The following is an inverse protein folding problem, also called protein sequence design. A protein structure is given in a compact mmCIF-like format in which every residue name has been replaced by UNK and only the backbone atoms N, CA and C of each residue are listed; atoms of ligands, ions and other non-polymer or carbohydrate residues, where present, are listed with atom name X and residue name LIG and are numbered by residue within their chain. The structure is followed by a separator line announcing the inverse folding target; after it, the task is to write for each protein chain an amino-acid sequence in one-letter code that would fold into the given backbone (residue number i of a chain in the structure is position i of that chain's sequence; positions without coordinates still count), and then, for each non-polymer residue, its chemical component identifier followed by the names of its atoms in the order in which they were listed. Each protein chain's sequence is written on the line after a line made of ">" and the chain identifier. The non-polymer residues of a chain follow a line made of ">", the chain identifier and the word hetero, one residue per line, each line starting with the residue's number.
data_IF_674841727178
#
_entry.id   IF_674841727178
#
_cell.length_a   1.000
_cell.length_b   1.000
_cell.length_c   1.000
_cell.angle_alpha   90.00
_cell.angle_beta   90.00
_cell.angle_gamma   90.00
#
_symmetry.space_group_name_H-M   'P 1'
#
loop_
_entity.id
_entity.type
_entity.pdbx_description
1 polymer ?
#
# COMPACT_ATOMS: atom_id res chain seq x y z
N UNK A 1 7.45 15.24 -2.94
CA UNK A 1 7.94 15.06 -1.45
C UNK A 1 7.08 14.69 -0.92
N UNK A 2 6.61 14.16 -0.92
CA UNK A 2 4.91 13.72 0.75
C UNK A 2 6.28 14.06 1.81
N UNK A 3 6.34 15.41 2.25
CA UNK A 3 6.85 15.41 3.63
C UNK A 3 6.03 14.82 5.21
N UNK A 4 6.06 13.48 5.70
CA UNK A 4 4.79 13.56 6.62
C UNK A 4 5.56 14.37 7.56
N UNK A 5 4.78 15.11 8.16
CA UNK A 5 4.63 16.42 9.10
C UNK A 5 4.94 15.09 10.61
N UNK A 6 5.69 15.07 11.05
CA UNK A 6 6.27 14.81 12.06
C UNK A 6 7.58 14.99 12.28
N UNK A 7 7.17 15.94 13.73
CA UNK A 7 8.40 16.64 14.57
C UNK A 7 9.76 16.27 13.60
N UNK A 8 10.55 17.77 13.43
CA UNK A 8 11.69 17.76 13.27
C UNK A 8 12.94 16.86 14.04
N UNK A 9 12.71 17.02 15.21
CA UNK A 9 13.11 16.35 16.10
C UNK A 9 13.61 14.50 15.82
N UNK A 10 12.64 14.17 14.99
CA UNK A 10 12.97 12.53 14.53
C UNK A 10 13.32 12.47 13.18
N UNK A 11 13.81 13.71 12.14
CA UNK A 11 14.45 13.97 11.05
C UNK A 11 15.72 13.77 11.52
N UNK A 12 16.07 14.85 12.17
CA UNK A 12 18.05 15.17 12.51
C UNK A 12 18.94 13.73 12.76
N UNK A 13 18.22 12.71 13.51
CA UNK A 13 19.25 11.36 13.61
C UNK A 13 19.10 10.50 12.59
N UNK A 14 18.26 10.35 11.43
CA UNK A 14 18.35 9.69 10.29
C UNK A 14 18.64 9.79 8.89
N UNK A 15 19.06 9.35 8.35
CA UNK A 15 19.44 9.45 6.70
C UNK A 15 18.40 8.73 6.44
N UNK A 16 17.47 9.10 5.12
CA UNK A 16 16.80 8.33 4.19
C UNK A 16 17.45 8.70 2.74
N UNK A 17 17.56 7.48 2.40
CA UNK A 17 17.95 7.52 0.62
C UNK A 17 16.84 6.46 0.04
N UNK A 18 16.32 7.10 -1.25
CA UNK A 18 15.66 6.24 -2.25
C UNK A 18 16.50 5.59 -3.13
N UNK A 19 16.19 4.99 -3.39
CA UNK A 19 16.17 4.09 -5.14
C UNK A 19 15.02 3.73 -5.92
N UNK A 20 15.10 4.39 -7.00
CA UNK A 20 13.73 4.71 -7.76
C UNK A 20 14.16 3.12 -8.55
N UNK A 21 12.82 2.65 -9.47
CA UNK A 21 12.74 1.76 -10.37
C UNK A 21 13.44 2.19 -11.52
N UNK A 22 13.91 1.23 -12.50
CA UNK A 22 14.50 1.23 -13.50
C UNK A 22 13.41 1.79 -14.59
N UNK A 23 13.88 2.25 -16.24
CA UNK A 23 12.68 2.71 -16.81
C UNK A 23 11.97 1.73 -16.98
N UNK A 24 12.19 0.45 -17.05
CA UNK A 24 11.44 -1.14 -17.49
C UNK A 24 10.49 -0.94 -16.16
N UNK A 25 10.48 -0.25 -14.89
CA UNK A 25 9.77 -1.23 -13.51
C UNK A 25 10.91 -1.75 -13.31
N UNK A 26 11.98 -2.35 -13.55
CA UNK A 26 12.52 -3.41 -12.51
C UNK A 26 13.51 -2.69 -11.50
N UNK A 27 14.14 -3.23 -10.37
CA UNK A 27 14.54 -2.88 -9.49
C UNK A 27 16.43 -2.46 -9.92
N UNK A 28 16.28 -1.43 -9.04
CA UNK A 28 17.83 -1.07 -9.85
C UNK A 28 18.65 -1.76 -8.73
N UNK A 29 19.17 -2.80 -8.87
CA UNK A 29 19.95 -4.38 -7.68
C UNK A 29 21.25 -3.48 -7.54
N UNK A 30 21.99 -2.28 -8.49
CA UNK A 30 23.30 -1.63 -8.22
C UNK A 30 22.81 -0.41 -7.40
N UNK A 31 22.07 0.29 -7.56
CA UNK A 31 21.74 1.29 -6.72
C UNK A 31 21.13 0.47 -5.20
N UNK A 32 20.45 -0.45 -4.76
CA UNK A 32 20.31 -0.86 -3.74
C UNK A 32 21.35 -0.94 -3.02
N UNK A 33 22.52 -1.92 -3.76
CA UNK A 33 23.33 -2.39 -3.16
C UNK A 33 24.53 -0.97 -2.77
N UNK A 34 25.03 -0.17 -3.60
CA UNK A 34 25.67 1.20 -3.28
C UNK A 34 24.65 1.82 -1.82
N UNK A 35 23.52 1.77 -1.80
CA UNK A 35 22.90 2.57 -0.57
C UNK A 35 22.77 2.17 0.39
N UNK A 36 22.78 0.80 0.71
CA UNK A 36 22.89 -0.23 1.68
C UNK A 36 24.28 -0.31 1.98
N UNK A 37 24.40 0.22 3.65
CA UNK A 37 25.49 0.43 4.39
C UNK A 37 25.74 -0.12 5.95
N UNK A 38 26.32 -0.21 6.58
CA UNK A 38 26.18 -0.61 8.19
C UNK A 38 25.08 -0.09 8.74
N UNK A 39 25.52 1.45 8.52
CA UNK A 39 24.06 2.01 9.28
C UNK A 39 22.57 2.03 8.89
N UNK A 40 22.52 0.82 7.95
CA UNK A 40 21.34 0.82 7.09
C UNK A 40 20.53 -0.31 8.36
N UNK A 41 19.05 0.33 9.15
CA UNK A 41 18.62 -0.75 9.93
C UNK A 41 17.05 -0.96 9.04
N UNK A 42 16.69 -0.38 8.40
CA UNK A 42 15.59 -0.58 7.46
C UNK A 42 15.29 -0.27 6.29
N UNK A 43 14.66 -1.04 5.50
CA UNK A 43 14.36 -0.93 3.78
C UNK A 43 12.83 -0.94 3.91
N UNK A 44 12.28 -0.18 3.79
CA UNK A 44 10.99 -0.05 3.03
C UNK A 44 10.54 -0.10 1.35
N UNK A 45 9.53 -0.61 1.30
CA UNK A 45 9.02 -1.33 -0.04
C UNK A 45 7.83 -0.94 0.08
N UNK A 46 7.43 -0.55 -0.89
CA UNK A 46 6.07 0.01 -1.51
C UNK A 46 5.54 -0.99 -2.64
N UNK A 47 4.75 -1.67 -2.02
CA UNK A 47 3.89 -2.53 -3.25
C UNK A 47 2.98 -2.03 -4.23
N UNK A 48 2.16 -1.02 -3.73
CA UNK A 48 1.07 -0.32 -4.67
C UNK A 48 1.71 0.29 -5.60
N UNK A 49 1.72 0.68 -6.77
CA UNK A 49 1.49 2.05 -7.77
C UNK A 49 1.32 3.31 -6.65
N UNK A 50 -0.04 2.84 -5.97
CA UNK A 50 -0.66 4.26 -5.56
C UNK A 50 -1.39 5.09 -6.74
N UNK A 51 -0.98 6.34 -7.01
CA UNK A 51 -0.85 7.40 -7.78
C UNK A 51 -0.03 7.46 -8.87
N UNK A 52 1.34 6.62 -8.73
CA UNK A 52 2.23 6.50 -9.71
C UNK A 52 1.68 5.83 -11.02
N UNK A 53 2.51 5.49 -12.35
CA UNK A 53 2.31 5.29 -13.79
C UNK A 53 3.38 3.74 -13.49
N UNK A 54 4.13 3.84 -12.44
CA UNK A 54 5.02 2.69 -12.58
C UNK A 54 3.58 1.13 -12.29
N UNK A 55 5.10 0.07 -12.33
CA UNK A 55 4.32 -1.19 -12.12
C UNK A 55 4.09 -1.65 -10.78
N UNK A 56 2.77 -2.60 -10.32
CA UNK A 56 2.27 -3.16 -8.60
C UNK A 56 3.40 -3.78 -8.91
N UNK A 57 3.97 -4.09 -7.57
CA UNK A 57 4.78 -5.53 -7.05
C UNK A 57 3.78 -6.59 -6.55
N UNK A 58 4.51 -7.81 -7.43
CA UNK A 58 3.81 -9.11 -6.61
C UNK A 58 4.39 -9.23 -5.77
N UNK A 59 3.84 -10.20 -4.83
CA UNK A 59 4.09 -11.18 -3.43
C UNK A 59 6.15 -11.50 -3.64
N UNK A 60 6.03 -12.23 -5.07
CA UNK A 60 7.16 -13.25 -5.15
C UNK A 60 8.19 -11.91 -5.88
N UNK A 61 8.08 -10.99 -6.30
CA UNK A 61 9.10 -9.67 -6.52
C UNK A 61 9.50 -9.27 -5.47
N UNK A 62 8.49 -8.97 -4.58
CA UNK A 62 8.89 -8.41 -3.17
C UNK A 62 9.67 -9.21 -2.58
N UNK A 63 9.42 -10.99 -2.62
CA UNK A 63 10.53 -11.74 -2.20
C UNK A 63 11.84 -12.21 -2.37
N UNK A 64 11.93 -11.48 -3.78
CA UNK A 64 13.17 -11.87 -4.71
C UNK A 64 13.77 -10.75 -4.29
N UNK A 65 13.56 -9.14 -4.08
CA UNK A 65 13.98 -8.12 -3.55
C UNK A 65 14.47 -8.18 -1.90
N UNK A 66 13.48 -8.88 -0.96
CA UNK A 66 14.17 -8.83 0.27
C UNK A 66 15.22 -9.91 0.69
N UNK A 67 15.20 -11.65 -0.50
CA UNK A 67 15.98 -12.12 -0.47
C UNK A 67 17.68 -11.43 -1.19
N UNK A 68 17.88 -10.32 -2.29
CA UNK A 68 18.83 -9.91 -2.47
C UNK A 68 19.21 -8.87 -1.23
N UNK A 69 18.04 -7.88 -0.80
CA UNK A 69 18.52 -6.94 0.46
C UNK A 69 19.25 -7.57 1.65
N UNK A 70 18.89 -8.90 2.12
CA UNK A 70 19.30 -9.65 3.25
C UNK A 70 20.43 -10.39 2.89
N UNK A 71 20.86 -10.73 1.25
CA UNK A 71 22.05 -11.45 1.26
C UNK A 71 23.16 -9.44 1.52
N UNK A 72 23.18 -8.71 0.92
CA UNK A 72 23.88 -7.71 1.39
C UNK A 72 24.00 -7.66 3.14
N UNK A 73 23.15 -7.60 3.60
CA UNK A 73 22.60 -6.97 5.30
C UNK A 73 21.76 -8.33 6.00
N UNK A 74 22.14 -9.02 6.12
CA UNK A 74 20.98 -10.03 6.83
C UNK A 74 20.31 -9.54 8.12
N UNK A 75 20.75 -8.55 9.09
CA UNK A 75 20.09 -7.91 10.12
C UNK A 75 19.86 -6.51 9.75
N UNK A 76 19.38 -6.31 8.58
CA UNK A 76 18.61 -5.07 8.07
C UNK A 76 16.85 -5.62 7.85
N UNK A 77 15.91 -4.51 8.32
CA UNK A 77 14.67 -5.48 8.88
C UNK A 77 14.24 -4.56 7.42
N UNK A 78 13.26 -5.40 6.79
CA UNK A 78 12.33 -5.49 5.74
C UNK A 78 10.98 -4.63 5.82
N UNK A 79 10.65 -4.02 5.38
CA UNK A 79 9.24 -3.23 5.99
C UNK A 79 8.48 -2.99 4.61
N UNK A 80 7.19 -3.59 4.09
CA UNK A 80 6.59 -3.60 3.15
C UNK A 80 5.48 -2.76 3.66
N UNK A 81 4.91 -1.65 2.82
CA UNK A 81 4.10 -1.17 2.59
C UNK A 81 2.66 -1.48 1.68
N UNK A 82 1.88 -2.82 2.62
CA UNK A 82 0.96 -3.62 1.46
C UNK A 82 -0.47 -2.75 1.15
N UNK A 83 -0.38 -1.62 1.36
CA UNK A 83 -1.50 -1.30 0.96
C UNK A 83 -2.06 -1.03 -0.19
N UNK A 84 -3.32 -1.52 -0.49
CA UNK A 84 -4.05 -1.91 -1.75
C UNK A 84 -3.83 -3.25 -2.09
N UNK A 85 -2.75 -3.74 -1.59
CA UNK A 85 -2.40 -5.39 -2.10
C UNK A 85 -2.88 -6.40 -1.28
N UNK A 86 -3.53 -6.18 -0.09
CA UNK A 86 -3.97 -7.50 0.92
C UNK A 86 -4.83 -7.61 0.42
N UNK A 87 -5.20 -9.56 0.57
CA UNK A 87 -6.31 -10.26 -0.29
C UNK A 87 -6.47 -10.11 -1.79
N UNK A 88 -5.12 -9.90 -2.49
CA UNK A 88 -5.31 -9.60 -3.95
C UNK A 88 -4.35 -10.52 -4.66
N UNK A 89 -3.83 -11.33 -3.62
CA UNK A 89 -2.91 -12.58 -4.04
C UNK A 89 -2.77 -13.75 -3.44
N UNK A 90 -2.30 -14.76 -3.01
CA UNK A 90 -2.86 -16.08 -2.34
C UNK A 90 -1.94 -16.13 -0.58
N UNK A 91 -0.88 -15.43 -1.28
CA UNK A 91 0.37 -15.34 0.45
C UNK A 91 0.16 -13.62 0.00
N UNK A 92 1.02 -13.27 1.30
CA UNK A 92 1.36 -12.38 1.38
C UNK A 92 3.19 -11.74 2.07
N UNK A 93 3.12 -10.74 1.62
CA UNK A 93 4.81 -10.39 1.91
C UNK A 93 5.31 -10.71 2.96
N UNK A 94 4.84 -10.82 4.48
CA UNK A 94 4.93 -12.02 5.40
C UNK A 94 5.56 -13.31 5.15
N UNK A 95 4.99 -13.94 4.26
CA UNK A 95 5.16 -15.40 4.28
C UNK A 95 6.64 -15.39 2.82
N UNK A 96 6.86 -14.56 2.01
CA UNK A 96 8.47 -14.10 1.58
C UNK A 96 9.37 -13.29 2.22
N UNK A 97 9.22 -13.00 3.15
CA UNK A 97 10.74 -12.62 4.13
C UNK A 97 10.93 -11.31 4.93
N UNK A 98 9.11 -10.50 4.43
CA UNK A 98 9.18 -9.12 4.69
C UNK A 98 9.34 -9.41 6.73
N UNK A 99 9.88 -8.95 7.26
CA UNK A 99 10.00 -8.56 9.00
C UNK A 99 8.88 -7.89 9.18
N UNK A 100 8.27 -6.38 8.54
CA UNK A 100 7.15 -6.24 8.89
C UNK A 100 6.26 -6.19 7.64
N UNK A 101 5.28 -6.30 8.03
CA UNK A 101 4.48 -5.85 6.85
C UNK A 101 3.01 -4.45 7.58
N UNK A 102 2.96 -3.62 6.93
CA UNK A 102 1.93 -2.32 7.48
C UNK A 102 1.29 -2.23 6.69
N UNK A 103 0.09 -1.69 6.83
CA UNK A 103 -1.09 -0.94 6.09
C UNK A 103 -2.22 -0.39 6.68
N UNK A 104 -3.23 -0.12 5.93
CA UNK A 104 -4.39 0.89 6.44
C UNK A 104 -5.44 -0.01 6.39
N UNK A 105 -5.93 0.35 7.45
CA UNK A 105 -7.55 -0.50 7.52
C UNK A 105 -8.66 0.67 7.14
N UNK A 106 -8.72 1.42 6.69
CA UNK A 106 -9.83 1.93 6.17
C UNK A 106 -9.60 1.44 4.61
N UNK A 107 -8.85 0.82 3.87
CA UNK A 107 -8.32 0.03 2.68
C UNK A 107 -9.08 -1.34 2.87
N UNK A 108 -8.15 -2.11 1.79
CA UNK A 108 -8.91 -3.64 2.16
C UNK A 108 -8.92 -4.20 3.28
N UNK A 109 -7.95 -4.29 4.17
CA UNK A 109 -8.63 -5.16 5.58
C UNK A 109 -9.38 -4.72 6.27
N UNK A 110 -9.80 -3.69 6.31
CA UNK A 110 -11.17 -2.85 6.60
C UNK A 110 -12.37 -2.97 6.45
N UNK A 111 -12.65 -3.86 4.67
CA UNK A 111 -13.62 -4.16 4.29
C UNK A 111 -15.08 -3.36 4.01
N UNK A 112 -14.21 -2.16 4.41
CA UNK A 112 -15.68 -0.99 3.88
C UNK A 112 -16.13 -0.58 5.19
N UNK A 113 -15.91 -1.67 6.34
CA UNK A 113 -16.43 -1.17 7.97
C UNK A 113 -15.32 -0.38 8.51
N UNK A 114 -14.10 -0.75 8.48
CA UNK A 114 -13.32 0.05 9.54
C UNK A 114 -13.17 1.75 9.35
N UNK A 115 -13.48 2.72 10.13
CA UNK A 115 -13.32 3.85 10.43
C UNK A 115 -12.12 4.86 10.14
N UNK A 116 -11.25 3.83 10.87
CA UNK A 116 -9.68 4.43 10.77
C UNK A 116 -8.70 3.07 11.10
N UNK A 117 -7.57 3.81 11.48
CA UNK A 117 -6.99 2.78 11.64
C UNK A 117 -5.81 2.68 10.67
N UNK A 118 -4.74 1.99 11.19
CA UNK A 118 -3.78 0.87 10.56
C UNK A 118 -3.40 -0.27 11.34
N UNK A 119 -2.41 -1.44 10.77
CA UNK A 119 -1.99 -2.48 11.33
C UNK A 119 -0.23 -2.53 10.95
N UNK A 120 0.30 -3.27 11.79
CA UNK A 120 1.50 -3.71 11.21
C UNK A 120 1.51 -5.42 12.45
N UNK A 121 1.53 -5.95 11.14
CA UNK A 121 1.89 -7.59 11.39
C UNK A 121 3.50 -7.76 10.75
N UNK A 122 3.83 -8.99 11.50
CA UNK A 122 5.42 -9.70 11.66
C UNK A 122 6.09 -10.13 12.71
N UNK A 123 7.04 -10.08 13.00
CA UNK A 123 8.04 -10.41 13.42
C UNK A 123 7.78 -9.58 14.84
N UNK A 124 7.72 -10.20 16.31
CA UNK A 124 7.69 -9.96 17.22
C UNK A 124 8.11 -8.85 17.95
N UNK A 125 9.90 -8.67 17.61
CA UNK A 125 9.90 -8.09 18.11
C UNK A 125 10.21 -6.67 17.41
N UNK A 126 9.71 -6.19 16.20
CA UNK A 126 9.70 -5.22 15.34
C UNK A 126 8.42 -5.03 15.94
N UNK A 127 7.48 -5.63 16.38
CA UNK A 127 6.00 -5.46 16.48
C UNK A 127 5.60 -4.93 18.12
N UNK A 128 6.27 -5.66 18.81
CA UNK A 128 6.77 -4.58 20.33
C UNK A 128 7.75 -3.32 20.06
N UNK A 129 8.33 -3.18 19.45
CA UNK A 129 8.77 -2.19 19.29
C UNK A 129 8.46 -0.63 18.99
N UNK A 130 7.38 -1.34 18.23
CA UNK A 130 6.12 -0.48 17.34
C UNK A 130 5.59 0.24 18.22
N UNK A 131 4.53 -0.70 19.27
CA UNK A 131 3.54 -0.65 19.86
C UNK A 131 4.08 0.36 20.57
N UNK A 132 5.36 0.14 21.42
CA UNK A 132 5.56 1.08 22.10
C UNK A 132 6.02 2.50 21.93
N UNK A 133 6.62 2.90 20.46
CA UNK A 133 6.30 4.17 19.78
C UNK A 133 5.07 4.75 19.15
N UNK A 134 4.45 3.81 18.89
CA UNK A 134 3.23 4.52 19.05
C UNK A 134 2.02 4.98 19.48
N UNK A 135 2.23 4.24 21.15
CA UNK A 135 1.30 4.19 22.52
C UNK A 135 2.54 5.32 23.34
N UNK A 136 2.88 4.66 24.54
CA UNK A 136 3.93 5.18 24.83
C UNK A 136 4.65 4.50 25.71
N UNK A 137 5.53 4.99 25.70
CA UNK A 137 6.97 4.27 26.61
C UNK A 137 6.69 3.59 27.72
N UNK A 138 6.85 2.29 28.03
CA UNK A 138 6.02 1.66 29.02
C UNK A 138 4.74 0.60 28.88
N UNK A 139 3.89 1.30 28.21
CA UNK A 139 2.11 0.94 27.61
C UNK A 139 2.35 -0.17 26.80
N UNK A 140 2.88 0.29 25.31
CA UNK A 140 3.25 -0.80 24.35
C UNK A 140 2.01 -1.25 23.95
N UNK A 141 1.10 -2.65 24.02
CA UNK A 141 -0.11 -2.81 23.45
C UNK A 141 -1.12 -2.76 24.37
N UNK A 142 -0.44 -3.06 25.90
CA UNK A 142 -1.39 -3.54 26.76
C UNK A 142 -3.17 -2.78 26.83
N UNK A 143 -2.92 -1.50 26.38
CA UNK A 143 -4.48 -0.15 26.04
C UNK A 143 -4.95 -0.60 24.84
N UNK A 144 -4.18 -0.79 23.66
CA UNK A 144 -4.32 -0.86 22.12
C UNK A 144 -4.16 0.36 21.63
N UNK A 145 -4.04 0.93 20.55
CA UNK A 145 -4.11 1.99 19.69
C UNK A 145 -5.95 2.95 19.51
N UNK A 146 -6.67 1.89 19.64
CA UNK A 146 -8.00 2.86 19.67
C UNK A 146 -9.32 1.87 20.42
N UNK A 147 -9.91 2.94 20.53
CA UNK A 147 -11.28 2.73 21.19
C UNK A 147 -12.70 2.91 20.95
N UNK A 148 -13.21 1.99 21.50
CA UNK A 148 -14.65 1.72 20.58
C UNK A 148 -14.72 1.12 19.32
N UNK A 149 -13.70 0.94 18.43
CA UNK A 149 -14.15 0.48 17.31
C UNK A 149 -13.63 -0.84 16.56
N UNK A 150 -12.89 -1.47 17.66
CA UNK A 150 -12.48 -2.95 17.61
C UNK A 150 -13.45 -3.84 17.19
N UNK A 151 -15.19 -3.64 17.19
CA UNK A 151 -16.40 -4.63 16.53
C UNK A 151 -15.72 -4.32 14.83
N UNK A 152 -16.23 -3.21 14.27
CA UNK A 152 -15.81 -2.60 12.82
C UNK A 152 -14.74 -3.11 12.30
N UNK A 153 -13.42 -3.21 13.43
CA UNK A 153 -11.92 -3.67 12.49
C UNK A 153 -12.10 -5.46 12.34
N UNK A 154 -12.55 -6.20 12.94
CA UNK A 154 -12.95 -7.35 13.38
C UNK A 154 -13.80 -7.74 12.12
N UNK A 155 -15.29 -7.19 12.31
CA UNK A 155 -16.08 -7.44 10.98
C UNK A 155 -15.74 -7.33 9.59
N UNK A 156 -15.28 -5.82 9.53
CA UNK A 156 -14.27 -5.92 8.31
C UNK A 156 -13.37 -6.74 7.77
N UNK A 157 -12.45 -6.92 8.25
CA UNK A 157 -11.53 -7.86 8.38
C UNK A 157 -11.90 -9.15 7.65
N UNK A 158 -13.13 -9.72 8.29
CA UNK A 158 -13.49 -10.80 8.10
C UNK A 158 -14.16 -10.68 6.73
N UNK A 159 -15.36 -10.03 6.43
CA UNK A 159 -15.55 -9.71 5.11
C UNK A 159 -14.38 -9.07 3.61
N UNK A 160 -13.40 -8.54 4.45
CA UNK A 160 -12.39 -7.93 3.30
C UNK A 160 -12.10 -8.83 2.19
N UNK A 161 -11.96 -10.14 1.96
CA UNK A 161 -11.51 -10.62 1.14
C UNK A 161 -12.46 -10.61 0.15
N UNK A 162 -14.03 -10.98 0.31
CA UNK A 162 -15.42 -10.95 -0.61
C UNK A 162 -15.17 -9.44 -1.02
N UNK A 163 -15.06 -8.71 -0.34
CA UNK A 163 -14.63 -7.13 -0.81
C UNK A 163 -13.96 -6.88 -1.58
N UNK A 164 -12.49 -7.30 -1.22
CA UNK A 164 -11.08 -7.53 -1.95
C UNK A 164 -12.01 -7.86 -3.54
N UNK A 165 -12.15 -8.90 -3.22
CA UNK A 165 -12.68 -9.74 -4.70
C UNK A 165 -13.66 -9.01 -5.51
N UNK A 166 -14.69 -8.20 -5.02
CA UNK A 166 -15.57 -7.33 -6.00
C UNK A 166 -14.86 -6.27 -6.21
N UNK A 167 -14.05 -5.63 -5.59
CA UNK A 167 -12.94 -4.13 -5.98
C UNK A 167 -12.39 -5.06 -7.43
N UNK A 168 -11.69 -5.99 -6.90
CA UNK A 168 -11.03 -6.28 -8.39
C UNK A 168 -11.86 -6.74 -9.74
N UNK A 169 -12.79 -7.36 -9.21
CA UNK A 169 -13.92 -7.45 -10.53
C UNK A 169 -14.57 -5.96 -11.09
N UNK A 170 -14.65 -4.97 -9.96
CA UNK A 170 -14.85 -3.49 -10.52
C UNK A 170 -13.64 -3.31 -11.34
N UNK A 171 -12.85 -3.58 -11.02
CA UNK A 171 -11.13 -2.37 -12.00
C UNK A 171 -11.63 -3.13 -13.30
N UNK A 172 -10.86 -4.54 -13.45
CA UNK A 172 -11.17 -5.31 -14.98
C UNK A 172 -12.82 -4.52 -15.44
N UNK A 173 -13.60 -4.59 -14.76
CA UNK A 173 -14.93 -4.23 -15.93
C UNK A 173 -14.86 -3.12 -16.24
N UNK A 174 -14.20 -1.78 -15.07
CA UNK A 174 -14.24 -0.47 -15.55
C UNK A 174 -12.68 -0.17 -16.65
N UNK A 175 -11.63 -1.01 -16.58
CA UNK A 175 -10.70 -1.04 -17.49
C UNK A 175 -11.59 -1.61 -18.99
N UNK A 176 -11.96 -2.86 -19.16
CA UNK A 176 -12.84 -3.68 -20.38
C UNK A 176 -13.86 -2.37 -21.02
N UNK A 177 -14.69 -1.34 -20.22
CA UNK A 177 -15.47 -0.44 -20.62
C UNK A 177 -14.57 0.94 -21.36
N UNK A 178 -14.01 1.25 -20.14
CA UNK A 178 -12.91 2.39 -20.72
C UNK A 178 -11.89 1.85 -21.80
N UNK A 179 -11.23 1.36 -22.33
CA UNK A 179 -10.74 0.93 -23.38
C UNK A 179 -11.67 0.18 -24.42
N UNK A 180 -12.62 0.17 -24.48
CA UNK A 180 -13.51 -0.29 -25.41
C UNK A 180 -14.06 1.61 -26.05
N UNK A 181 -14.02 2.41 -25.41
CA UNK A 181 -14.45 3.63 -25.24
C UNK A 181 -13.15 4.60 -25.49
N UNK A 182 -12.11 3.76 -25.97
CA UNK A 182 -10.91 4.51 -26.34
C UNK A 182 -10.14 4.95 -25.60
N UNK A 183 -10.08 4.81 -24.16
CA UNK A 183 -9.33 5.34 -23.43
C UNK A 183 -8.09 4.30 -23.10
N UNK A 184 -7.11 4.48 -22.66
CA UNK A 184 -5.91 3.79 -22.40
C UNK A 184 -6.13 3.59 -20.53
N UNK A 185 -5.88 2.13 -20.11
CA UNK A 185 -5.84 1.95 -18.56
C UNK A 185 -4.54 1.06 -18.60
N UNK A 186 -4.54 1.28 -17.13
CA UNK A 186 -3.37 0.46 -16.58
C UNK A 186 -3.72 0.48 -15.47
N UNK A 187 -3.68 -1.34 -14.58
CA UNK A 187 -3.25 -2.20 -15.44
C UNK A 187 -4.36 -2.31 -16.74
N UNK A 188 -4.26 -2.60 -17.91
CA UNK A 188 -5.25 -3.23 -19.05
C UNK A 188 -6.38 -3.82 -18.40
N UNK A 189 -7.55 -4.01 -19.78
CA UNK A 189 -8.47 -5.35 -19.20
C UNK A 189 -8.12 -7.03 -18.84
N UNK A 190 -6.80 -7.10 -19.23
CA UNK A 190 -6.47 -8.69 -19.23
C UNK A 190 -4.84 -8.73 -18.38
N UNK A 191 -4.31 -7.64 -18.34
CA UNK A 191 -3.22 -7.41 -17.38
C UNK A 191 -3.42 -8.33 -15.76
N UNK A 192 -2.47 -9.07 -15.34
CA UNK A 192 -2.54 -9.64 -14.17
C UNK A 192 -2.13 -8.59 -13.12
N UNK A 193 -3.28 -8.03 -11.62
CA UNK A 193 -3.18 -7.32 -10.73
C UNK A 193 -2.24 -7.88 -9.56
N UNK A 194 -1.98 -7.12 -8.70
CA UNK A 194 -1.36 -7.25 -7.48
C UNK A 194 -1.72 -6.18 -6.82
N UNK A 195 -2.69 -5.24 -7.15
CA UNK A 195 -3.18 -4.12 -6.12
C UNK A 195 -4.90 -4.23 -6.91
N UNK A 196 -5.88 -3.25 -6.33
CA UNK A 196 -7.32 -2.72 -6.82
C UNK A 196 -7.04 -1.79 -7.50
N UNK A 197 -5.83 -0.98 -7.89
CA UNK A 197 -5.87 0.26 -8.06
C UNK A 197 -5.86 0.11 -9.92
N UNK A 198 -7.08 0.93 -10.23
CA UNK A 198 -7.37 0.91 -12.04
C UNK A 198 -6.90 2.14 -12.03
N UNK A 199 -6.12 2.92 -13.09
CA UNK A 199 -6.03 4.21 -13.80
C UNK A 199 -6.63 4.05 -15.21
N UNK A 200 -6.96 5.17 -15.25
CA UNK A 200 -7.42 5.68 -16.93
C UNK A 200 -7.07 7.17 -17.21
N UNK A 201 -6.15 7.06 -18.55
CA UNK A 201 -6.10 8.15 -18.90
C UNK A 201 -6.96 8.88 -19.54
N UNK A 202 -7.79 10.29 -19.21
CA UNK A 202 -8.92 10.68 -19.68
C UNK A 202 -8.34 12.13 -21.02
N UNK A 203 -7.01 11.77 -20.93
CA UNK A 203 -6.38 12.82 -22.47
C UNK A 203 -6.24 14.09 -22.13
N UNK A 204 -7.60 14.95 -21.18
CA UNK A 204 -7.10 16.34 -21.35
C UNK A 204 -7.84 16.39 -19.98
N UNK A 205 -7.72 17.87 -19.11
CA UNK A 205 -8.34 18.52 -18.04
C UNK A 205 -9.79 18.70 -18.43
N UNK A 206 -10.55 18.46 -19.20
CA UNK A 206 -11.54 18.74 -19.54
C UNK A 206 -12.58 17.61 -19.24
N UNK A 207 -11.74 16.46 -19.87
CA UNK A 207 -11.91 15.21 -19.87
C UNK A 207 -12.41 14.50 -17.97
N UNK A 208 -10.55 14.85 -17.54
CA UNK A 208 -10.95 14.47 -16.11
C UNK A 208 -12.25 15.25 -15.60
N UNK A 209 -12.52 16.75 -15.75
CA UNK A 209 -13.47 17.47 -14.97
C UNK A 209 -15.22 16.63 -15.01
N UNK A 210 -14.94 16.65 -16.72
CA UNK A 210 -16.37 16.15 -17.05
C UNK A 210 -16.63 14.54 -16.41
N UNK A 211 -15.50 13.71 -15.72
CA UNK A 211 -15.75 12.47 -15.44
C UNK A 211 -15.96 12.90 -14.17
N UNK A 212 -15.06 13.42 -13.34
CA UNK A 212 -15.55 13.95 -12.04
C UNK A 212 -16.89 14.27 -11.35
N UNK A 213 -16.99 15.30 -12.38
CA UNK A 213 -18.58 15.87 -12.05
C UNK A 213 -19.98 14.53 -12.60
N UNK A 214 -19.52 13.71 -13.62
CA UNK A 214 -20.18 12.81 -13.56
C UNK A 214 -20.06 11.45 -12.70
N UNK A 215 -19.42 11.63 -12.22
CA UNK A 215 -19.18 10.55 -10.64
C UNK A 215 -20.03 11.10 -9.72
N UNK A 216 -19.94 12.42 -9.36
CA UNK A 216 -20.72 13.60 -8.17
C UNK A 216 -21.97 13.34 -8.32
N UNK A 217 -22.29 13.39 -9.62
CA UNK A 217 -23.90 13.45 -10.33
C UNK A 217 -24.60 11.95 -9.69
N UNK A 218 -23.83 11.31 -9.75
CA UNK A 218 -24.62 9.13 -9.39
C UNK A 218 -24.23 9.59 -7.72
N UNK A 219 -23.12 9.84 -7.03
CA UNK A 219 -22.99 9.59 -5.40
C UNK A 219 -23.29 10.90 -4.88
N UNK A 220 -23.83 11.80 -5.15
CA UNK A 220 -24.61 12.87 -4.44
C UNK A 220 -25.44 12.63 -3.62
N UNK A 221 -26.37 12.70 -2.68
CA UNK A 221 -27.04 12.70 -2.11
C UNK A 221 -28.61 12.99 -2.24
N UNK A 222 -28.24 14.38 -2.66
CA UNK A 222 -28.78 15.29 -3.42
C UNK A 222 -28.28 15.56 -4.93
N UNK A 223 -29.31 15.89 -6.01
CA UNK A 223 -29.30 16.42 -7.24
C UNK A 223 -29.39 18.00 -7.05
N UNK A 224 -29.74 18.85 -6.10
CA UNK A 224 -29.65 20.14 -5.75
C UNK A 224 -28.00 20.48 -5.54
N UNK A 225 -27.35 19.91 -4.89
CA UNK A 225 -26.23 20.17 -4.58
C UNK A 225 -25.20 19.84 -5.73
N UNK A 226 -25.33 19.55 -6.74
CA UNK A 226 -24.61 19.39 -8.07
C UNK A 226 -24.48 21.20 -9.03
#
# INVERSE_FOLDING_TARGET
>A
TTRLVGSEMCIRDRSYRQVDLLDDGSFDYDGIRKAINEKTKLVTIQRSKGYATRPTLSVERIGELIHFIKDIKPDVICMVDNCYGEFVEKIEPSEVGADMVVGSLIKNPGGGLAPCGGYIAGRKDCIEQAAYRLSSPGLGKEVGATIGVNKDFYQGLFLAPTVVAGALKGAVFAANVYEKAGFKCVPDATEERYDIIQAVELKSEEGLIAFCKGCLLYTSPSPRDA
#
